data_IF_462896607534
#
_entry.id   IF_462896607534
#
_cell.length_a   1.000
_cell.length_b   1.000
_cell.length_c   1.000
_cell.angle_alpha   90.00
_cell.angle_beta   90.00
_cell.angle_gamma   90.00
#
_symmetry.space_group_name_H-M   'P 1'
#
loop_
_entity.id
_entity.type
_entity.pdbx_description
1 polymer ?
#
# COMPACT_ATOMS: atom_id res chain seq x y z
N UNK A 1 6.04 -16.16 -3.47
CA UNK A 1 7.02 -14.77 -3.22
C UNK A 1 6.31 -14.12 -2.16
N UNK A 2 7.04 -13.14 -1.47
CA UNK A 2 6.21 -11.99 -0.60
C UNK A 2 5.61 -10.95 -1.24
N UNK A 3 4.04 -10.54 -0.56
CA UNK A 3 3.97 -9.05 -1.02
C UNK A 3 4.63 -8.00 -0.64
N UNK A 4 5.72 -7.65 0.43
CA UNK A 4 6.88 -6.60 0.27
C UNK A 4 8.01 -7.27 -0.03
N UNK A 5 9.08 -6.34 -0.48
CA UNK A 5 10.44 -7.23 -0.69
C UNK A 5 11.25 -6.91 0.80
N UNK A 6 12.19 -7.63 0.01
CA UNK A 6 13.45 -7.47 1.26
C UNK A 6 14.11 -6.38 2.10
N UNK A 7 13.69 -5.94 2.89
CA UNK A 7 14.21 -4.69 3.50
C UNK A 7 13.23 -3.80 3.95
N UNK A 8 11.68 -4.42 3.82
CA UNK A 8 10.61 -3.30 3.63
C UNK A 8 9.97 -3.02 5.33
N UNK A 9 10.05 -1.78 5.24
CA UNK A 9 9.69 -1.47 6.53
C UNK A 9 8.88 -2.12 7.20
N UNK A 10 8.41 -2.28 8.78
CA UNK A 10 7.50 -3.43 9.79
C UNK A 10 6.25 -2.17 9.75
N UNK A 11 5.54 -3.17 10.48
CA UNK A 11 3.93 -2.06 10.78
C UNK A 11 4.86 -0.97 11.68
N UNK A 12 3.94 0.35 11.23
CA UNK A 12 4.42 1.06 12.64
C UNK A 12 3.01 1.41 13.44
N UNK A 13 2.84 1.43 14.54
CA UNK A 13 1.30 2.09 15.30
C UNK A 13 1.24 3.42 15.12
N UNK A 14 -0.13 3.59 14.58
CA UNK A 14 -0.54 5.03 14.45
C UNK A 14 -1.21 5.38 15.91
N UNK A 15 -1.53 6.67 15.65
CA UNK A 15 -1.86 7.52 17.06
C UNK A 15 -3.41 7.49 16.82
N UNK A 16 -3.88 7.67 16.32
CA UNK A 16 -5.53 7.51 16.11
C UNK A 16 -5.71 5.84 16.33
N UNK A 17 -6.54 5.86 17.32
CA UNK A 17 -7.64 4.57 18.12
C UNK A 17 -9.04 4.68 17.51
N UNK A 18 -9.42 5.93 16.56
CA UNK A 18 -10.64 6.08 16.47
C UNK A 18 -11.48 4.91 15.93
N UNK A 19 -12.44 4.13 15.93
CA UNK A 19 -13.02 2.92 15.37
C UNK A 19 -13.23 3.52 14.23
N UNK A 20 -13.79 2.47 13.12
CA UNK A 20 -14.32 2.66 11.75
C UNK A 20 -15.75 2.50 11.53
N UNK A 21 -16.09 2.97 10.89
CA UNK A 21 -17.80 3.36 10.86
C UNK A 21 -17.84 2.35 9.74
N UNK A 22 -19.47 2.24 9.19
CA UNK A 22 -20.16 1.20 7.81
C UNK A 22 -19.91 2.35 7.39
N UNK A 23 -20.03 2.07 5.88
CA UNK A 23 -20.40 2.64 4.61
C UNK A 23 -20.84 1.49 3.91
N UNK A 24 -22.15 1.10 3.97
CA UNK A 24 -22.77 0.44 3.79
C UNK A 24 -22.84 -0.79 4.94
N UNK A 25 -22.22 -1.83 4.15
CA UNK A 25 -21.93 -3.25 5.19
C UNK A 25 -20.10 -3.05 5.16
N UNK A 26 -19.29 -2.23 4.66
CA UNK A 26 -17.96 -1.91 4.83
C UNK A 26 -17.56 -0.85 5.87
N UNK A 27 -16.50 -1.63 6.16
CA UNK A 27 -15.87 -0.64 7.68
C UNK A 27 -15.32 -0.35 6.84
N UNK A 28 -15.29 1.09 7.34
CA UNK A 28 -14.34 2.41 7.03
C UNK A 28 -14.12 3.44 8.10
N UNK A 29 -12.86 4.10 7.56
CA UNK A 29 -12.80 5.25 8.54
C UNK A 29 -12.91 6.65 7.21
N UNK A 30 -14.35 7.11 7.79
CA UNK A 30 -14.62 8.05 6.50
C UNK A 30 -14.04 9.77 7.09
N UNK A 31 -13.39 10.54 5.67
CA UNK A 31 -13.36 12.08 6.74
C UNK A 31 -14.12 12.60 5.35
N UNK A 32 -15.19 13.28 5.94
CA UNK A 32 -16.39 13.87 5.06
C UNK A 32 -15.79 15.76 4.98
N UNK A 33 -15.90 16.07 3.49
CA UNK A 33 -15.69 17.08 3.42
C UNK A 33 -16.70 17.63 2.05
N UNK A 34 -17.87 18.44 3.05
CA UNK A 34 -18.91 18.89 2.24
C UNK A 34 -18.97 19.83 1.30
N UNK A 35 -17.88 20.22 0.94
CA UNK A 35 -17.65 20.97 -0.41
C UNK A 35 -17.52 20.29 -1.37
N UNK A 36 -17.29 19.14 -1.25
CA UNK A 36 -16.81 18.25 -2.60
C UNK A 36 -17.27 17.14 -2.44
N UNK A 37 -17.45 17.10 -4.36
CA UNK A 37 -18.45 15.54 -4.66
C UNK A 37 -17.11 14.51 -4.86
N UNK A 38 -16.18 14.46 -4.72
CA UNK A 38 -14.74 13.77 -5.16
C UNK A 38 -14.53 13.15 -3.91
N UNK A 39 -14.40 11.62 -3.88
CA UNK A 39 -14.16 11.00 -2.83
C UNK A 39 -13.04 9.83 -3.23
N UNK A 40 -11.71 9.66 -1.92
CA UNK A 40 -10.64 9.52 -2.02
C UNK A 40 -10.90 8.39 -1.68
N UNK A 41 -10.78 6.74 -2.30
CA UNK A 41 -10.62 5.71 -1.47
C UNK A 41 -8.95 5.31 -1.52
N UNK A 42 -8.90 4.68 -0.14
CA UNK A 42 -7.67 4.60 0.23
C UNK A 42 -7.50 3.18 0.76
N UNK A 43 -6.81 2.45 0.13
CA UNK A 43 -6.31 0.63 0.46
C UNK A 43 -4.86 0.92 1.20
N UNK A 44 -5.45 0.16 2.37
CA UNK A 44 -4.42 -0.05 3.24
C UNK A 44 -3.28 -0.69 3.18
N UNK A 45 -2.30 -0.82 3.68
CA UNK A 45 -0.99 -2.25 3.55
C UNK A 45 -1.87 -3.61 3.83
N UNK A 46 -0.41 -4.80 3.65
CA UNK A 46 -1.19 -5.65 4.95
C UNK A 46 -1.32 -5.52 6.23
N UNK A 47 -0.58 -4.44 7.22
CA UNK A 47 -0.97 -4.47 8.29
C UNK A 47 -1.90 -3.77 8.73
N UNK A 48 -2.90 -2.85 7.67
CA UNK A 48 -4.23 -2.45 7.57
C UNK A 48 -4.81 -0.97 7.81
N UNK A 49 -5.85 -0.42 8.06
CA UNK A 49 -6.05 1.29 8.39
C UNK A 49 -4.96 1.75 9.59
N UNK A 50 -4.43 1.13 10.37
CA UNK A 50 -3.98 1.77 11.46
C UNK A 50 -2.37 1.78 11.34
N UNK A 51 -2.26 1.30 10.27
CA UNK A 51 -0.72 1.33 9.69
C UNK A 51 0.05 2.37 9.57
N UNK A 52 1.00 2.96 10.90
CA UNK A 52 1.87 4.25 9.97
C UNK A 52 0.70 5.62 10.12
N UNK A 53 1.12 5.97 9.29
CA UNK A 53 0.63 7.59 9.13
C UNK A 53 -0.39 7.60 8.13
N UNK A 54 -1.29 6.12 7.93
CA UNK A 54 -2.23 6.41 7.14
C UNK A 54 -3.41 7.01 7.55
N UNK A 55 -4.10 7.41 8.48
CA UNK A 55 -5.33 8.25 8.93
C UNK A 55 -4.95 9.62 8.77
N UNK A 56 -3.62 9.72 9.16
CA UNK A 56 -2.87 11.52 9.24
C UNK A 56 -3.26 11.77 7.86
N UNK A 57 -2.85 10.84 6.29
CA UNK A 57 -3.20 11.30 5.26
C UNK A 57 -3.97 11.59 4.50
N UNK A 58 -4.61 10.58 5.25
CA UNK A 58 -6.73 10.88 4.74
C UNK A 58 -7.04 12.04 5.22
N UNK A 59 -6.57 12.48 6.40
CA UNK A 59 -7.14 14.04 7.63
C UNK A 59 -6.97 14.77 6.41
N UNK A 60 -4.77 14.95 6.03
CA UNK A 60 -4.95 15.72 5.20
C UNK A 60 -5.19 15.88 3.32
N UNK A 61 -5.90 14.58 3.10
CA UNK A 61 -6.43 15.09 2.12
C UNK A 61 -8.07 15.23 2.16
N UNK A 62 -8.40 15.10 3.41
CA UNK A 62 -9.66 15.52 3.99
C UNK A 62 -9.95 17.25 3.76
N UNK A 63 -8.85 18.02 3.60
CA UNK A 63 -9.32 19.32 3.10
C UNK A 63 -9.34 19.28 1.84
N UNK A 64 -9.34 18.82 1.01
CA UNK A 64 -9.73 19.30 -0.38
C UNK A 64 -11.00 18.05 -0.53
N UNK A 65 -11.01 16.86 -0.14
CA UNK A 65 -12.04 15.86 -1.07
C UNK A 65 -12.52 15.08 0.45
N UNK A 66 -13.69 14.07 0.02
CA UNK A 66 -14.06 13.38 0.76
C UNK A 66 -13.21 12.04 0.84
N UNK A 67 -12.50 11.36 2.05
CA UNK A 67 -11.68 10.46 1.94
C UNK A 67 -12.11 9.24 2.77
N UNK A 68 -12.30 8.01 1.95
CA UNK A 68 -12.68 6.47 2.82
C UNK A 68 -11.60 5.77 3.01
N UNK A 69 -11.33 5.60 4.15
CA UNK A 69 -10.24 3.98 4.36
C UNK A 69 -10.45 3.18 4.77
N UNK A 70 -10.65 2.27 3.65
CA UNK A 70 -12.00 1.16 3.69
C UNK A 70 -10.75 0.06 4.54
N UNK A 71 -11.51 -0.43 5.44
CA UNK A 71 -11.41 -1.53 6.80
C UNK A 71 -11.46 -2.80 5.93
N UNK A 72 -10.74 -3.70 5.08
CA UNK A 72 -11.41 -4.72 4.00
C UNK A 72 -11.15 -6.41 4.60
N UNK A 73 -10.45 -6.17 5.92
CA UNK A 73 -10.32 -7.60 6.01
C UNK A 73 -10.34 -7.73 7.90
N UNK A 74 -10.35 -9.01 8.71
CA UNK A 74 -10.82 -8.56 9.74
C UNK A 74 -9.35 -9.01 10.34
N UNK A 75 -7.87 -9.94 9.88
CA UNK A 75 -7.07 -10.09 10.31
C UNK A 75 -6.37 -9.98 9.35
N UNK A 76 -5.75 -8.75 9.38
CA UNK A 76 -4.30 -8.25 8.53
C UNK A 76 -3.37 -8.47 9.49
N UNK A 77 -1.79 -8.60 8.89
CA UNK A 77 -0.81 -9.11 9.87
C UNK A 77 -0.27 -8.79 10.77
N UNK A 78 -0.33 -9.00 11.69
CA UNK A 78 0.24 -8.61 13.37
C UNK A 78 1.70 -9.32 13.00
N UNK A 79 2.95 -8.47 12.75
CA UNK A 79 3.75 -8.86 12.95
C UNK A 79 3.94 -9.52 14.45
N UNK A 80 4.62 -10.53 14.98
CA UNK A 80 5.11 -11.08 16.15
C UNK A 80 5.83 -10.34 16.58
N UNK A 81 5.97 -9.82 17.62
CA UNK A 81 6.52 -8.25 18.28
C UNK A 81 8.23 -8.59 18.76
N UNK A 82 8.33 -10.55 18.23
CA UNK A 82 9.64 -10.78 19.02
C UNK A 82 10.79 -11.16 17.76
N UNK A 83 10.77 -9.66 16.86
CA UNK A 83 12.23 -9.00 17.14
C UNK A 83 13.08 -8.83 18.19
N UNK A 84 13.57 -9.79 18.70
CA UNK A 84 14.96 -8.82 20.02
C UNK A 84 15.31 -7.92 19.52
N UNK A 85 14.67 -6.78 19.75
CA UNK A 85 15.44 -5.20 20.28
C UNK A 85 16.24 -5.57 21.61
N UNK A 86 17.42 -5.23 21.65
CA UNK A 86 17.66 -4.93 23.00
C UNK A 86 17.83 -5.96 23.64
N UNK A 87 18.98 -7.07 23.10
CA UNK A 87 19.89 -7.78 24.71
C UNK A 87 21.02 -6.93 24.62
N UNK A 88 21.08 -5.63 25.66
CA UNK A 88 22.03 -4.94 25.85
C UNK A 88 23.52 -6.00 26.66
N UNK A 89 23.69 -6.75 26.09
CA UNK A 89 24.77 -7.96 26.47
C UNK A 89 25.56 -7.00 27.39
N UNK A 90 25.88 -7.18 28.30
CA UNK A 90 26.21 -6.44 29.64
C UNK A 90 28.22 -7.07 29.00
N UNK A 91 29.01 -6.56 28.57
CA UNK A 91 30.09 -6.80 28.41
C UNK A 91 31.15 -7.03 29.26
N UNK A 92 30.80 -8.24 30.20
CA UNK A 92 32.02 -9.52 30.48
C UNK A 92 31.96 -10.73 30.52
N UNK A 93 31.61 -11.35 29.41
CA UNK A 93 32.20 -12.76 29.60
C UNK A 93 32.59 -13.69 28.21
N UNK A 94 34.40 -13.92 27.95
CA UNK A 94 34.12 -14.70 26.91
C UNK A 94 33.75 -15.13 25.69
N UNK A 95 34.73 -15.11 24.90
CA UNK A 95 35.11 -15.52 23.43
C UNK A 95 34.62 -16.72 22.58
N UNK A 96 34.22 -17.45 23.40
CA UNK A 96 33.74 -18.55 22.78
C UNK A 96 32.00 -18.40 22.94
N UNK A 97 31.38 -17.71 23.21
CA UNK A 97 29.55 -17.47 23.29
C UNK A 97 29.35 -17.33 21.62
N UNK A 98 30.36 -16.24 21.35
CA UNK A 98 30.19 -16.15 19.45
C UNK A 98 30.05 -16.32 18.55
N UNK A 99 30.59 -18.00 18.74
CA UNK A 99 30.40 -18.86 17.26
C UNK A 99 29.07 -19.81 17.45
N UNK A 100 29.19 -19.91 18.70
CA UNK A 100 27.84 -20.75 18.86
C UNK A 100 25.93 -19.66 18.31
N UNK A 101 26.20 -18.50 18.57
CA UNK A 101 25.07 -17.44 18.75
C UNK A 101 25.00 -16.78 16.94
N UNK A 102 26.64 -17.25 16.34
CA UNK A 102 26.61 -16.94 15.06
C UNK A 102 25.92 -18.25 14.18
N UNK A 103 26.09 -19.39 14.74
CA UNK A 103 25.44 -20.78 14.15
C UNK A 103 24.02 -20.78 14.73
N UNK A 104 23.59 -20.71 15.51
CA UNK A 104 22.28 -20.86 15.97
C UNK A 104 21.55 -19.52 14.97
N UNK A 105 21.92 -18.30 15.39
CA UNK A 105 21.48 -17.29 14.38
C UNK A 105 21.61 -17.53 12.69
N UNK A 106 22.56 -17.88 12.35
CA UNK A 106 22.24 -18.47 11.01
C UNK A 106 22.00 -19.59 10.47
N UNK A 107 21.09 -20.54 11.51
CA UNK A 107 20.30 -21.88 11.64
C UNK A 107 18.76 -20.98 11.29
N UNK A 108 18.99 -20.34 12.32
CA UNK A 108 17.11 -19.27 12.63
C UNK A 108 17.05 -18.74 11.54
N UNK A 109 17.61 -17.80 11.04
CA UNK A 109 17.08 -16.77 10.05
C UNK A 109 16.15 -17.67 8.81
N UNK A 110 16.67 -18.49 8.18
CA UNK A 110 16.50 -18.91 7.06
C UNK A 110 15.55 -19.64 7.21
N UNK A 111 14.67 -20.63 8.38
CA UNK A 111 13.75 -20.86 8.89
C UNK A 111 12.63 -19.79 9.26
N UNK A 112 12.82 -18.82 9.82
CA UNK A 112 11.87 -17.38 10.13
C UNK A 112 11.72 -17.09 9.10
N UNK A 113 12.76 -17.03 8.19
CA UNK A 113 12.13 -16.00 6.88
C UNK A 113 11.18 -16.67 6.25
N UNK A 114 11.53 -18.57 5.81
CA UNK A 114 10.61 -19.74 5.55
C UNK A 114 9.39 -19.19 5.86
N UNK A 115 8.84 -18.99 7.01
CA UNK A 115 7.83 -19.24 8.31
C UNK A 115 7.13 -17.90 7.21
N UNK A 116 8.09 -16.65 7.54
CA UNK A 116 6.65 -15.70 7.56
C UNK A 116 6.44 -15.67 6.18
N UNK A 117 7.32 -15.99 4.74
CA UNK A 117 7.17 -15.99 3.45
C UNK A 117 5.64 -17.11 3.24
N UNK A 118 5.45 -18.00 4.05
CA UNK A 118 4.33 -19.04 3.75
C UNK A 118 3.21 -18.35 4.38
N UNK A 119 3.17 -17.76 5.59
CA UNK A 119 1.96 -16.92 6.60
C UNK A 119 1.60 -15.89 5.17
N UNK A 120 2.48 -15.39 4.98
CA UNK A 120 1.96 -14.11 3.26
C UNK A 120 1.26 -14.60 2.56
N UNK A 121 1.87 -15.46 2.09
CA UNK A 121 1.17 -16.08 0.82
C UNK A 121 -0.29 -16.74 1.54
N UNK A 122 -0.27 -17.69 2.61
CA UNK A 122 -1.52 -18.27 2.86
C UNK A 122 -2.62 -17.11 3.59
N UNK A 123 -2.17 -16.08 3.54
CA UNK A 123 -2.89 -14.66 4.09
C UNK A 123 -3.47 -13.91 2.90
N UNK A 124 -2.71 -13.83 1.61
CA UNK A 124 -2.73 -13.55 0.60
C UNK A 124 -4.36 -14.52 0.04
N UNK A 125 -3.71 -15.86 -0.11
CA UNK A 125 -4.72 -16.51 -1.04
C UNK A 125 -6.04 -16.82 0.04
N UNK A 126 -6.30 -16.14 1.48
CA UNK A 126 -7.91 -16.30 1.78
C UNK A 126 -8.04 -15.15 1.76
N UNK A 127 -7.63 -13.65 0.95
CA UNK A 127 -7.94 -12.47 0.55
C UNK A 127 -8.48 -12.26 -0.84
N UNK A 128 -8.74 -13.34 -1.65
CA UNK A 128 -9.16 -12.92 -3.19
C UNK A 128 -9.57 -12.05 -3.27
N UNK A 129 -9.39 -10.89 -4.58
CA UNK A 129 -9.56 -10.17 -5.17
C UNK A 129 -11.43 -9.97 -4.94
N UNK A 130 -11.66 -10.77 -5.52
CA UNK A 130 -13.32 -11.05 -5.57
C UNK A 130 -14.10 -10.61 -4.38
N UNK A 131 -14.05 -10.75 -3.09
CA UNK A 131 -14.27 -10.66 -2.45
C UNK A 131 -14.38 -9.13 -1.57
N UNK A 132 -12.98 -8.83 -1.42
CA UNK A 132 -12.38 -7.56 -1.48
C UNK A 132 -13.54 -6.78 -2.25
N UNK A 133 -13.71 -6.74 -3.70
CA UNK A 133 -14.65 -6.30 -4.77
C UNK A 133 -16.22 -5.87 -4.05
N UNK A 134 -16.78 -7.10 -3.07
CA UNK A 134 -18.33 -7.00 -2.60
C UNK A 134 -18.06 -5.53 -1.77
N UNK A 135 -16.96 -5.59 -1.03
CA UNK A 135 -17.01 -4.67 -0.07
C UNK A 135 -16.84 -3.18 -0.52
N UNK A 136 -16.14 -3.01 -1.40
CA UNK A 136 -15.37 -1.95 -2.40
C UNK A 136 -16.91 -1.30 -2.81
N UNK A 137 -17.34 -1.73 -3.77
CA UNK A 137 -18.43 -1.89 -4.40
C UNK A 137 -19.74 -1.28 -3.51
N UNK A 138 -19.99 -1.90 -2.08
CA UNK A 138 -20.99 -1.40 -1.41
C UNK A 138 -20.79 -0.05 -0.11
N UNK A 139 -19.33 -0.16 -0.42
CA UNK A 139 -18.81 1.42 -0.01
C UNK A 139 -18.94 2.22 -0.67
N UNK A 140 -18.95 2.14 -1.98
CA UNK A 140 -18.71 2.90 -3.35
C UNK A 140 -20.17 3.36 -3.75
N UNK A 141 -21.04 2.27 -3.46
CA UNK A 141 -22.67 2.66 -3.41
C UNK A 141 -23.55 3.45 -2.66
N UNK A 142 -22.88 3.01 -1.04
CA UNK A 142 -23.18 4.09 0.19
C UNK A 142 -22.81 5.48 -0.26
N UNK A 143 -21.35 5.40 -0.49
CA UNK A 143 -21.14 7.19 -1.14
C UNK A 143 -21.98 7.70 -1.66
N UNK A 144 -22.14 7.25 -2.88
CA UNK A 144 -22.71 8.03 -3.85
C UNK A 144 -24.01 7.88 -3.39
N UNK A 145 -24.88 7.47 -2.40
CA UNK A 145 -26.29 7.47 -2.41
C UNK A 145 -26.34 8.54 -1.40
N UNK A 146 -25.54 8.43 -0.46
CA UNK A 146 -25.85 8.97 1.24
C UNK A 146 -24.76 10.24 1.27
N UNK A 147 -23.70 10.00 0.53
CA UNK A 147 -22.86 10.97 0.54
C UNK A 147 -22.37 12.02 -0.70
N UNK A 148 -23.68 11.94 -1.65
CA UNK A 148 -23.52 12.59 -3.00
C UNK A 148 -21.87 12.57 -3.42
N UNK A 149 -21.57 11.48 -3.62
CA UNK A 149 -20.04 11.41 -4.56
C UNK A 149 -20.19 11.01 -5.88
N UNK A 150 -19.86 12.01 -6.88
CA UNK A 150 -20.15 11.46 -8.11
C UNK A 150 -18.80 10.99 -8.80
N UNK A 151 -17.82 11.65 -8.31
CA UNK A 151 -15.91 11.07 -8.61
C UNK A 151 -15.69 10.23 -7.97
N UNK A 152 -14.47 9.40 -8.30
CA UNK A 152 -13.86 8.52 -7.08
C UNK A 152 -12.58 8.65 -7.75
N UNK A 153 -11.44 8.66 -6.97
CA UNK A 153 -10.10 8.38 -7.23
C UNK A 153 -9.51 7.18 -6.14
N UNK A 154 -8.01 7.09 -6.55
CA UNK A 154 -7.77 5.65 -5.50
C UNK A 154 -6.45 6.21 -4.84
N UNK A 155 -5.97 5.75 -3.87
CA UNK A 155 -4.73 5.51 -3.06
C UNK A 155 -4.68 4.17 -2.53
N UNK A 156 -3.06 3.66 -2.95
CA UNK A 156 -3.14 2.46 -2.27
C UNK A 156 -1.44 2.34 -2.04
N UNK A 157 -1.77 1.35 -0.62
CA UNK A 157 -0.23 1.40 0.47
C UNK A 157 -0.03 -0.12 -0.39
N UNK A 158 1.35 -0.77 -0.73
CA UNK A 158 1.74 -1.62 -1.00
C UNK A 158 0.84 -2.63 -1.35
N UNK A 159 0.16 -3.56 -0.79
CA UNK A 159 -1.26 -4.48 -0.69
C UNK A 159 -2.32 -3.62 -1.25
N UNK A 160 -2.42 -2.63 -0.75
CA UNK A 160 -3.43 -1.72 -0.88
C UNK A 160 -3.32 -1.34 -2.43
N UNK A 161 -2.16 -1.17 -3.02
CA UNK A 161 -2.02 -0.54 -4.56
C UNK A 161 -2.24 -2.20 -5.20
N UNK A 162 -1.99 -3.36 -5.01
CA UNK A 162 -2.42 -4.23 -5.87
C UNK A 162 -4.35 -4.20 -5.53
N UNK A 163 -4.75 -4.22 -4.95
CA UNK A 163 -6.35 -3.57 -4.74
C UNK A 163 -6.80 -2.98 -5.47
N UNK A 164 -6.29 -1.48 -5.30
CA UNK A 164 -6.27 -0.38 -6.64
C UNK A 164 -6.34 -1.02 -7.62
N UNK A 165 -5.02 -1.34 -8.48
CA UNK A 165 -4.30 -1.76 -9.16
C UNK A 165 -5.46 -2.70 -10.06
N UNK A 166 -6.02 -3.42 -9.37
CA UNK A 166 -7.30 -4.66 -9.93
C UNK A 166 -8.61 -4.08 -9.98
N UNK A 167 -8.75 -3.30 -8.96
CA UNK A 167 -9.65 -2.16 -8.56
C UNK A 167 -10.37 -0.99 -10.09
N UNK A 168 -9.24 -0.22 -10.72
CA UNK A 168 -8.88 0.17 -11.29
C UNK A 168 -9.39 -0.22 -13.17
N UNK A 169 -9.20 -2.05 -13.08
CA UNK A 169 -9.46 -2.68 -14.26
C UNK A 169 -10.61 -3.31 -14.53
N UNK A 170 -11.29 -3.07 -12.86
CA UNK A 170 -13.01 -3.69 -13.06
C UNK A 170 -13.94 -2.66 -14.55
N UNK A 171 -14.06 -3.70 -14.82
CA UNK A 171 -15.10 -3.04 -15.77
C UNK A 171 -16.21 -1.75 -15.15
N UNK A 172 -15.92 -0.68 -15.94
CA UNK A 172 -16.74 0.38 -15.16
C UNK A 172 -16.66 0.79 -14.07
N UNK A 173 -15.22 0.39 -13.54
CA UNK A 173 -14.64 1.36 -12.54
C UNK A 173 -15.18 2.50 -12.75
N UNK A 174 -15.54 3.17 -11.19
CA UNK A 174 -15.64 4.89 -11.15
C UNK A 174 -14.25 5.30 -10.95
N UNK A 175 -12.79 4.81 -10.98
CA UNK A 175 -11.94 5.86 -10.53
C UNK A 175 -11.50 6.37 -11.95
N UNK A 176 -11.56 7.71 -11.25
CA UNK A 176 -10.89 8.62 -12.50
C UNK A 176 -9.29 8.98 -12.22
N UNK A 177 -8.93 8.39 -11.21
CA UNK A 177 -7.56 8.02 -11.43
C UNK A 177 -6.96 7.25 -10.34
N UNK A 178 -5.68 6.44 -9.96
CA UNK A 178 -5.32 5.80 -9.39
C UNK A 178 -3.78 6.19 -8.79
N UNK A 179 -3.61 6.19 -7.31
CA UNK A 179 -2.27 6.44 -6.96
C UNK A 179 -1.50 5.24 -6.34
N UNK A 180 -0.20 4.85 -6.30
CA UNK A 180 0.17 3.56 -5.53
C UNK A 180 1.64 4.09 -5.37
N UNK A 181 1.03 3.83 -3.75
CA UNK A 181 2.47 4.13 -3.05
C UNK A 181 3.24 2.49 -2.90
N UNK A 182 4.49 3.05 -3.00
CA UNK A 182 5.32 1.35 -3.16
C UNK A 182 4.26 0.40 -3.35
N UNK A 183 4.42 -0.22 -4.66
CA UNK A 183 2.97 -0.93 -5.24
C UNK A 183 3.45 -2.48 -5.03
N UNK A 184 2.72 -3.68 -4.70
CA UNK A 184 3.19 -4.79 -4.11
C UNK A 184 1.99 -5.63 -5.32
N UNK A 185 2.01 -5.04 -6.34
CA UNK A 185 1.28 -5.34 -7.80
C UNK A 185 1.86 -6.54 -7.66
N UNK A 186 2.74 -7.43 -7.50
CA UNK A 186 3.91 -9.08 -7.69
C UNK A 186 2.67 -10.00 -6.54
N UNK A 187 1.79 -9.53 -5.85
CA UNK A 187 0.53 -10.75 -4.83
C UNK A 187 0.08 -11.05 -5.93
N UNK A 188 -0.36 -10.58 -7.20
CA UNK A 188 -0.96 -11.16 -8.23
C UNK A 188 -0.47 -12.44 -8.51
N UNK A 189 0.83 -12.33 -8.52
CA UNK A 189 1.34 -13.97 -9.13
C UNK A 189 1.00 -14.96 -8.14
N UNK A 190 0.68 -15.03 -7.09
CA UNK A 190 0.53 -15.69 -6.21
C UNK A 190 -1.30 -16.27 -6.78
N UNK A 191 -2.15 -15.45 -7.39
CA UNK A 191 -2.98 -15.88 -7.78
C UNK A 191 -3.40 -16.25 -9.59
N UNK A 192 -2.72 -15.90 -10.37
CA UNK A 192 -2.63 -15.85 -11.77
C UNK A 192 -0.79 -16.47 -11.98
N UNK A 193 -0.06 -17.12 -11.42
CA UNK A 193 1.01 -17.13 -12.12
C UNK A 193 2.60 -16.51 -12.32
N UNK A 194 3.85 -16.43 -12.37
CA UNK A 194 4.97 -15.41 -12.56
C UNK A 194 4.84 -14.54 -13.39
N UNK A 195 4.68 -13.50 -13.42
CA UNK A 195 4.45 -12.15 -13.98
C UNK A 195 3.37 -11.66 -14.39
N UNK A 196 2.39 -12.29 -13.67
CA UNK A 196 0.78 -11.66 -13.37
C UNK A 196 0.34 -10.09 -12.99
N UNK A 197 1.62 -9.36 -12.46
CA UNK A 197 1.89 -7.92 -11.79
C UNK A 197 1.60 -7.34 -13.05
N UNK A 198 2.86 -7.80 -13.60
CA UNK A 198 3.19 -6.44 -14.98
C UNK A 198 1.83 -6.21 -16.05
N UNK A 199 0.61 -7.72 -16.16
CA UNK A 199 -0.43 -7.55 -16.65
C UNK A 199 -1.62 -7.21 -16.21
N UNK A 200 -1.84 -6.36 -14.89
CA UNK A 200 -2.21 -5.60 -14.62
C UNK A 200 -2.85 -4.67 -15.57
N UNK A 201 -1.59 -3.69 -16.03
CA UNK A 201 -2.01 -2.65 -16.99
C UNK A 201 -2.72 -3.23 -18.09
N UNK A 202 -2.84 -4.19 -18.29
CA UNK A 202 -3.96 -4.75 -19.69
C UNK A 202 -5.36 -4.00 -19.54
N UNK A 203 -5.74 -4.01 -18.06
CA UNK A 203 -7.11 -3.88 -17.75
C UNK A 203 -7.34 -2.53 -17.51
N UNK A 204 -6.37 -1.91 -16.54
CA UNK A 204 -6.68 -0.20 -16.21
C UNK A 204 -7.42 0.21 -17.16
N UNK A 205 -8.41 1.46 -16.53
CA UNK A 205 -9.11 1.79 -17.28
C UNK A 205 -8.85 3.60 -17.31
N UNK A 206 -8.26 3.81 -16.54
CA UNK A 206 -7.67 5.52 -15.58
C UNK A 206 -6.20 5.66 -15.63
N UNK A 207 -5.88 6.70 -15.79
CA UNK A 207 -4.66 7.35 -15.44
C UNK A 207 -4.05 6.76 -13.84
N UNK A 208 -2.98 6.43 -14.27
CA UNK A 208 -2.35 5.96 -12.95
C UNK A 208 -0.73 6.42 -12.71
N UNK A 209 -0.46 7.27 -11.37
CA UNK A 209 0.44 7.34 -10.49
C UNK A 209 1.24 6.32 -9.74
N UNK A 210 2.71 5.91 -10.01
CA UNK A 210 2.94 4.87 -9.08
C UNK A 210 4.24 5.45 -8.91
N UNK A 211 4.60 5.03 -7.75
CA UNK A 211 5.70 5.60 -6.71
C UNK A 211 6.28 4.61 -6.52
N UNK A 212 7.36 4.02 -6.49
CA UNK A 212 8.06 3.32 -6.53
C UNK A 212 9.63 3.40 -5.48
N UNK A 213 9.38 2.49 -4.48
CA UNK A 213 10.84 2.64 -3.68
C UNK A 213 12.11 2.01 -4.14
N UNK A 214 13.45 2.17 -3.50
CA UNK A 214 14.63 1.54 -4.98
C UNK A 214 14.77 0.10 -4.91
N UNK A 215 13.87 -0.49 -3.65
CA UNK A 215 13.73 -2.03 -3.40
C UNK A 215 12.46 -2.60 -3.84
N UNK A 216 11.95 -1.80 -4.91
CA UNK A 216 10.74 -2.13 -5.32
C UNK A 216 11.02 -3.33 -7.12
N UNK A 217 10.57 -3.78 -7.53
CA UNK A 217 11.12 -4.69 -8.79
C UNK A 217 11.17 -3.66 -10.06
N UNK A 218 12.36 -3.95 -10.47
CA UNK A 218 12.43 -2.87 -11.74
C UNK A 218 11.52 -2.80 -12.88
N UNK A 219 10.60 -4.06 -13.19
CA UNK A 219 9.42 -4.09 -14.06
C UNK A 219 8.44 -2.66 -13.76
N UNK A 220 8.69 -2.47 -12.66
CA UNK A 220 7.87 -0.89 -11.78
C UNK A 220 8.37 0.01 -12.17
N UNK A 221 9.53 0.00 -12.26
CA UNK A 221 10.47 1.40 -12.31
C UNK A 221 10.08 2.02 -13.66
N UNK A 222 10.56 3.76 -13.90
CA UNK A 222 10.90 4.08 -15.21
C UNK A 222 11.61 3.12 -15.75
N UNK A 223 11.12 3.42 -17.59
CA UNK A 223 11.33 2.63 -18.58
C UNK A 223 10.61 1.08 -18.00
N UNK A 224 10.70 1.20 -17.15
CA UNK A 224 10.13 -0.89 -16.78
C UNK A 224 8.37 -0.75 -17.95
N UNK A 225 8.75 -2.33 -17.50
CA UNK A 225 7.15 -3.72 -18.50
C UNK A 225 5.62 -2.14 -18.48
N UNK A 226 5.55 -1.70 -17.27
CA UNK A 226 4.64 -1.23 -16.57
C UNK A 226 4.33 0.28 -16.83
N UNK A 227 5.37 1.12 -16.68
CA UNK A 227 5.60 1.98 -17.68
C UNK A 227 5.23 2.56 -18.74
N UNK A 228 5.90 1.74 -20.06
CA UNK A 228 5.66 1.42 -21.27
C UNK A 228 4.17 1.17 -21.05
N UNK A 229 3.79 0.05 -20.42
CA UNK A 229 2.32 -0.20 -21.00
C UNK A 229 1.30 0.81 -20.44
N UNK A 230 1.75 1.22 -19.04
CA UNK A 230 0.55 2.50 -18.84
C UNK A 230 0.89 3.65 -20.00
N UNK A 231 1.96 4.48 -20.66
CA UNK A 231 2.29 5.18 -21.80
C UNK A 231 1.18 4.98 -22.85
N UNK A 232 1.47 3.41 -23.20
CA UNK A 232 0.81 2.77 -24.07
C UNK A 232 -0.97 3.00 -24.38
N UNK A 233 -1.39 3.47 -23.29
CA UNK A 233 -2.56 3.95 -22.92
C UNK A 233 -3.01 5.16 -23.91
N UNK A 234 -4.21 5.22 -24.30
CA UNK A 234 -5.04 6.49 -24.01
C UNK A 234 -4.96 7.62 -23.43
N UNK A 235 -5.16 7.60 -22.37
CA UNK A 235 -4.59 8.52 -21.46
C UNK A 235 -3.12 8.42 -20.84
N UNK A 236 -2.22 7.48 -21.40
CA UNK A 236 -0.78 7.29 -21.17
C UNK A 236 0.07 8.63 -20.56
N UNK A 237 -0.16 9.97 -21.60
CA UNK A 237 0.14 10.87 -21.29
C UNK A 237 -0.04 11.61 -19.72
N UNK A 238 -1.21 11.18 -19.27
CA UNK A 238 -1.64 11.36 -17.91
C UNK A 238 -0.87 10.70 -16.91
N UNK A 239 -0.42 9.68 -16.89
CA UNK A 239 0.39 8.31 -16.21
C UNK A 239 1.42 8.71 -16.02
N UNK A 240 2.15 8.66 -14.92
CA UNK A 240 3.40 8.94 -14.40
C UNK A 240 3.91 7.77 -13.37
N UNK A 241 5.21 7.78 -13.52
CA UNK A 241 6.02 6.33 -12.72
C UNK A 241 7.28 7.32 -12.37
N UNK A 242 7.62 7.61 -10.67
CA UNK A 242 8.34 8.04 -10.18
C UNK A 242 9.10 6.76 -9.22
N UNK A 243 10.91 6.83 -9.45
CA UNK A 243 11.67 6.40 -8.33
C UNK A 243 12.22 7.10 -7.72
N UNK A 244 11.69 6.79 -6.07
CA UNK A 244 12.65 7.39 -5.10
C UNK A 244 13.51 6.07 -4.88
N UNK A 245 14.86 6.43 -5.27
CA UNK A 245 16.01 5.35 -5.09
C UNK A 245 16.58 4.73 -4.02
N UNK A 246 16.38 6.50 -3.23
CA UNK A 246 16.87 5.97 -1.79
C UNK A 246 15.90 5.14 -0.74
N UNK A 247 14.91 5.82 -1.04
CA UNK A 247 13.54 4.60 -0.18
C UNK A 247 13.37 3.51 0.07
N UNK A 248 12.34 2.67 0.75
CA UNK A 248 12.70 1.30 0.88
C UNK A 248 10.86 1.81 1.26
N UNK A 249 10.39 0.39 0.61
CA UNK A 249 9.28 -0.38 0.13
C UNK A 249 8.32 -0.19 1.51
N UNK A 250 7.42 0.63 2.02
CA UNK A 250 6.85 1.25 2.98
C UNK A 250 6.87 2.46 3.10
N UNK A 251 7.85 3.45 2.88
CA UNK A 251 8.52 4.81 3.20
C UNK A 251 7.16 5.91 3.80
N UNK A 252 6.71 5.92 2.75
CA UNK A 252 5.22 6.89 2.64
C UNK A 252 4.91 7.00 4.13
N UNK A 253 4.29 5.50 4.43
CA UNK A 253 3.40 5.47 5.10
C UNK A 253 4.03 5.26 6.96
N UNK A 254 5.52 4.45 6.67
CA UNK A 254 5.53 3.61 7.91
C UNK A 254 7.52 4.37 7.96
N UNK A 255 7.82 5.01 6.83
CA UNK A 255 9.17 5.95 6.96
C UNK A 255 9.70 6.48 8.46
N UNK A 256 10.48 5.92 8.87
CA UNK A 256 11.24 6.96 10.06
C UNK A 256 11.53 8.36 9.53
N UNK A 257 10.75 9.28 9.85
CA UNK A 257 10.95 10.88 9.82
C UNK A 257 11.78 11.72 10.32
N UNK A 258 12.33 10.66 11.63
CA UNK A 258 13.11 11.03 12.43
C UNK A 258 14.58 11.41 11.58
N UNK A 259 14.98 10.26 10.52
CA UNK A 259 15.87 10.57 9.07
C UNK A 259 15.72 11.68 8.22
N UNK A 260 15.99 12.85 7.94
CA UNK A 260 15.86 13.81 7.07
C UNK A 260 15.52 13.23 6.13
N UNK A 261 16.41 12.44 5.37
CA UNK A 261 16.43 11.98 4.17
C UNK A 261 14.90 11.13 3.50
N UNK A 262 14.59 10.62 4.62
CA UNK A 262 12.99 9.79 4.63
C UNK A 262 11.91 10.40 4.82
N UNK A 263 12.34 11.80 5.82
CA UNK A 263 11.86 13.01 5.56
C UNK A 263 11.22 13.77 4.34
N UNK A 264 12.34 13.81 3.73
CA UNK A 264 12.04 14.21 2.39
C UNK A 264 11.46 13.88 1.27
N UNK A 265 12.24 12.22 1.56
CA UNK A 265 11.07 11.59 0.23
C UNK A 265 9.72 11.34 0.60
N UNK A 266 9.57 11.52 1.78
CA UNK A 266 8.23 11.02 2.00
C UNK A 266 7.16 12.87 1.83
N UNK A 267 7.62 13.34 1.73
CA UNK A 267 7.98 14.92 1.75
C UNK A 267 7.15 15.02 0.13
N UNK A 268 8.29 14.74 -0.65
CA UNK A 268 8.53 14.90 -2.32
C UNK A 268 7.44 13.92 -2.78
N UNK A 269 7.01 12.20 -2.26
CA UNK A 269 6.09 11.81 -2.46
C UNK A 269 4.57 12.60 -2.36
N UNK A 270 4.57 13.55 -1.42
CA UNK A 270 3.26 13.98 -1.23
C UNK A 270 3.09 15.20 -2.20
N UNK A 271 4.24 15.99 -2.34
CA UNK A 271 4.49 16.52 -3.11
C UNK A 271 4.13 16.35 -4.86
N UNK A 272 4.55 15.20 -5.56
CA UNK A 272 4.24 14.24 -6.33
C UNK A 272 2.27 14.25 -6.43
N UNK A 273 2.12 13.54 -5.36
CA UNK A 273 0.48 12.91 -5.34
C UNK A 273 -0.90 14.23 -5.37
N UNK A 274 -0.35 15.66 -4.62
CA UNK A 274 -1.51 16.44 -5.16
C UNK A 274 -1.27 16.82 -6.20
N UNK A 275 -0.35 17.23 -6.89
CA UNK A 275 -0.66 17.54 -8.49
C UNK A 275 -1.05 16.95 -9.12
N UNK A 276 -0.74 15.61 -9.21
CA UNK A 276 -0.94 14.64 -10.16
C UNK A 276 -3.12 14.49 -9.37
N UNK A 277 -3.40 14.37 -8.40
CA UNK A 277 -4.80 14.83 -8.01
C UNK A 277 -5.94 15.50 -8.51
N UNK A 278 -5.03 16.98 -8.05
CA UNK A 278 -5.39 18.09 -8.65
C UNK A 278 -5.64 18.71 -9.96
N UNK A 279 -4.80 17.85 -11.16
CA UNK A 279 -4.48 17.85 -12.30
C UNK A 279 -6.12 16.96 -12.65
N UNK A 280 -6.78 15.97 -12.08
CA UNK A 280 -7.30 14.71 -13.14
C UNK A 280 -8.37 15.21 -12.11
N UNK A 281 -8.43 15.42 -11.23
CA UNK A 281 -10.22 15.59 -10.30
C UNK A 281 -10.54 17.36 -10.38
N UNK A 282 -11.91 17.52 -10.65
CA UNK A 282 -12.69 18.82 -10.33
C UNK A 282 -12.73 19.64 -9.20
#
# INVERSE_FOLDING_TARGET
MTCCPPGSLPACPTNDDSPPILLGSTKAYFYDNSTSSVCILVFPDVFGPTSGRTKEYCVKLSSMYKVALLDLVDDYIIQDETRPSDVTVNANSTRNVKLGEKIMSAISHPFQKLSSKVKMIKWAKSHPFEQLLININGAVEHLKNQHHVTTFAGIGYCWGSWVLGKYAGVPNSPLAAGVHCHPSWRVEDIYHGPNSGKRMTNTINSPQLLLCAGNDPEWLHPGGVVDEALKAKSFGLQCKVVLFKSMIHGWVIRGDITNDEVAVGVNEAWETIYPFLHELLP
#
